data_IF_449130657045
#
_entry.id   IF_449130657045
#
_cell.length_a   1.000
_cell.length_b   1.000
_cell.length_c   1.000
_cell.angle_alpha   90.00
_cell.angle_beta   90.00
_cell.angle_gamma   90.00
#
_symmetry.space_group_name_H-M   'P 1'
#
loop_
_entity.id
_entity.type
_entity.pdbx_description
1 polymer ?
#
# COMPACT_ATOMS: atom_id res chain seq x y z
N UNK A 1 -6.24 16.21 25.54
CA UNK A 1 -7.36 16.89 24.72
C UNK A 1 -7.80 16.87 23.49
N UNK A 2 -7.62 15.30 23.26
CA UNK A 2 -8.24 15.19 21.81
C UNK A 2 -9.01 14.25 21.31
N UNK A 3 -9.75 13.54 21.90
CA UNK A 3 -10.62 12.34 22.06
C UNK A 3 -11.82 13.08 22.02
N UNK A 4 -12.11 14.49 22.05
CA UNK A 4 -13.91 14.80 22.14
C UNK A 4 -14.35 15.08 20.88
N UNK A 5 -13.56 15.41 19.78
CA UNK A 5 -13.30 16.56 18.29
C UNK A 5 -13.57 15.51 17.38
N UNK A 6 -13.33 14.05 17.49
CA UNK A 6 -13.66 13.05 16.55
C UNK A 6 -14.99 12.06 16.90
N UNK A 7 -15.11 12.65 17.82
CA UNK A 7 -17.18 12.11 17.86
C UNK A 7 -17.43 13.29 17.82
N UNK A 8 -17.57 14.24 17.82
CA UNK A 8 -18.13 15.41 17.01
C UNK A 8 -18.06 15.77 15.64
N UNK A 9 -17.15 14.80 15.12
CA UNK A 9 -17.20 14.59 13.67
C UNK A 9 -18.18 13.92 13.20
N UNK A 10 -18.03 12.97 14.11
CA UNK A 10 -19.04 11.20 13.69
C UNK A 10 -20.38 11.64 14.11
N UNK A 11 -20.69 12.96 14.85
CA UNK A 11 -22.13 13.26 15.73
C UNK A 11 -22.60 14.22 14.63
N UNK A 12 -21.64 15.28 14.03
CA UNK A 12 -21.93 16.25 13.07
C UNK A 12 -22.45 15.66 11.95
N UNK A 13 -21.55 14.47 11.19
CA UNK A 13 -22.66 13.50 9.94
C UNK A 13 -23.70 13.04 10.54
N UNK A 14 -23.96 12.51 11.76
CA UNK A 14 -24.97 11.88 11.55
C UNK A 14 -26.42 12.85 12.13
N UNK A 15 -25.63 14.20 12.10
CA UNK A 15 -26.92 14.63 12.69
C UNK A 15 -27.46 15.77 11.54
N UNK A 16 -26.28 15.77 10.28
CA UNK A 16 -26.97 15.89 9.08
C UNK A 16 -27.98 14.87 8.74
N UNK A 17 -27.92 13.88 8.69
CA UNK A 17 -29.17 12.87 8.27
C UNK A 17 -29.95 12.87 9.49
N UNK A 18 -30.69 13.68 10.18
CA UNK A 18 -31.62 13.80 11.04
C UNK A 18 -32.59 14.58 11.36
N UNK A 19 -31.57 15.70 10.34
CA UNK A 19 -32.99 17.22 10.62
C UNK A 19 -33.75 16.94 9.48
N UNK A 20 -34.97 16.76 9.75
CA UNK A 20 -36.27 16.40 8.67
C UNK A 20 -35.99 17.63 7.45
N UNK A 21 -36.65 16.57 6.47
CA UNK A 21 -36.97 17.14 4.77
C UNK A 21 -38.09 18.50 5.34
N UNK A 22 -37.41 19.43 5.39
CA UNK A 22 -38.77 20.40 5.29
C UNK A 22 -38.77 20.51 3.89
N UNK A 23 -39.85 19.72 3.32
CA UNK A 23 -40.74 19.86 2.11
C UNK A 23 -40.77 21.32 1.72
N UNK A 24 -40.17 21.68 0.85
CA UNK A 24 -40.35 22.99 -0.02
C UNK A 24 -40.48 22.34 -1.07
N UNK A 25 -42.11 22.41 -1.43
CA UNK A 25 -42.77 21.63 -2.47
C UNK A 25 -41.92 21.94 -4.02
N UNK A 26 -41.11 20.87 -4.54
CA UNK A 26 -40.55 20.75 -5.98
C UNK A 26 -41.23 19.31 -6.58
N UNK A 27 -41.91 19.43 -7.59
CA UNK A 27 -42.27 18.26 -8.33
C UNK A 27 -41.18 17.48 -9.28
N UNK A 28 -40.42 17.97 -8.25
CA UNK A 28 -38.98 16.45 -9.03
C UNK A 28 -38.63 14.98 -8.44
N UNK A 29 -38.62 14.20 -9.42
CA UNK A 29 -38.49 12.51 -8.36
C UNK A 29 -37.43 13.02 -7.80
N UNK A 30 -37.73 11.88 -6.55
CA UNK A 30 -36.32 12.08 -5.47
C UNK A 30 -35.01 11.17 -6.28
N UNK A 31 -33.64 12.08 -6.29
CA UNK A 31 -32.31 11.07 -6.51
C UNK A 31 -32.19 9.86 -6.35
N UNK A 32 -32.71 8.91 -7.45
CA UNK A 32 -32.26 7.48 -6.72
C UNK A 32 -31.23 7.52 -6.64
N UNK A 33 -30.98 7.11 -5.15
CA UNK A 33 -29.58 6.28 -5.05
C UNK A 33 -29.47 4.93 -4.92
N UNK A 34 -28.54 4.60 -5.64
CA UNK A 34 -27.62 3.12 -5.32
C UNK A 34 -27.06 3.29 -4.05
N UNK A 35 -27.20 1.96 -3.25
CA UNK A 35 -26.35 1.40 -2.58
C UNK A 35 -25.53 0.44 -2.56
N UNK A 36 -24.38 -0.09 -1.76
CA UNK A 36 -23.75 -0.91 -1.76
C UNK A 36 -23.46 -1.13 -0.44
N UNK A 37 -23.47 -2.26 0.10
CA UNK A 37 -22.81 -2.60 1.63
C UNK A 37 -22.04 -3.64 1.34
N UNK A 38 -20.84 -4.02 1.75
CA UNK A 38 -19.95 -5.25 1.61
C UNK A 38 -18.92 -5.05 2.25
N UNK A 39 -18.12 -5.87 2.43
CA UNK A 39 -16.79 -5.93 3.52
C UNK A 39 -16.48 -7.98 3.81
N UNK A 40 -15.49 -7.33 4.71
CA UNK A 40 -15.15 -8.76 5.10
C UNK A 40 -14.34 -8.72 6.51
N UNK A 41 -14.39 -10.00 7.64
CA UNK A 41 -13.89 -10.68 8.46
C UNK A 41 -12.61 -11.74 7.87
N UNK A 42 -11.07 -11.18 8.79
CA UNK A 42 -10.29 -11.78 8.62
C UNK A 42 -9.59 -12.17 9.29
N UNK A 43 -9.82 -13.43 9.92
CA UNK A 43 -8.59 -14.48 11.21
C UNK A 43 -6.96 -14.67 10.30
N UNK A 44 -6.51 -14.26 11.06
CA UNK A 44 -4.58 -14.70 11.24
C UNK A 44 -4.20 -15.26 12.04
N UNK A 45 -3.75 -16.84 12.02
CA UNK A 45 -2.21 -17.26 12.55
C UNK A 45 -1.48 -17.07 12.09
N UNK A 46 -0.09 -16.18 12.56
CA UNK A 46 0.67 -16.46 12.06
C UNK A 46 1.91 -17.28 13.37
N UNK A 47 3.15 -17.97 12.97
CA UNK A 47 4.11 -18.19 13.48
C UNK A 47 5.33 -17.90 12.70
N UNK A 48 6.39 -17.84 13.64
CA UNK A 48 7.72 -17.01 13.65
C UNK A 48 8.09 -18.43 13.87
N UNK A 49 9.20 -19.23 13.42
CA UNK A 49 10.22 -20.99 13.66
C UNK A 49 11.50 -19.90 14.28
N UNK A 50 11.92 -19.05 14.35
CA UNK A 50 12.82 -18.36 14.88
C UNK A 50 12.84 -18.35 16.71
N UNK A 51 13.63 -18.03 17.14
CA UNK A 51 13.37 -17.39 18.43
C UNK A 51 14.00 -15.73 17.99
N UNK A 52 12.80 -14.58 18.99
CA UNK A 52 12.71 -13.85 18.92
C UNK A 52 14.35 -13.00 19.02
N UNK A 53 14.48 -12.10 18.42
CA UNK A 53 15.41 -10.93 18.62
C UNK A 53 15.51 -9.91 20.08
N UNK A 54 14.04 -9.68 20.38
CA UNK A 54 13.49 -8.97 21.68
C UNK A 54 12.93 -10.59 22.52
N UNK A 55 13.15 -10.20 23.42
CA UNK A 55 12.75 -11.07 24.65
C UNK A 55 11.15 -11.32 25.10
N UNK A 56 10.71 -9.78 25.07
CA UNK A 56 9.09 -9.70 24.69
C UNK A 56 8.29 -10.06 23.62
N UNK A 57 8.60 -10.28 22.17
CA UNK A 57 7.99 -11.04 21.76
C UNK A 57 7.43 -12.23 21.44
N UNK A 58 6.95 -12.90 20.91
CA UNK A 58 6.35 -13.99 21.07
C UNK A 58 6.59 -14.89 19.65
N UNK A 59 6.39 -15.54 20.00
CA UNK A 59 6.15 -17.03 18.15
C UNK A 59 5.01 -17.15 17.52
N UNK A 60 4.23 -17.09 18.18
CA UNK A 60 2.69 -16.90 17.55
C UNK A 60 1.66 -15.74 18.00
N UNK A 61 1.00 -15.46 16.46
CA UNK A 61 0.12 -14.47 17.19
C UNK A 61 -1.21 -15.14 16.17
N UNK A 62 -2.31 -14.36 16.91
CA UNK A 62 -3.72 -14.49 16.68
C UNK A 62 -4.37 -12.83 16.41
N UNK A 63 -4.65 -12.54 15.48
CA UNK A 63 -5.24 -11.40 14.69
C UNK A 63 -6.57 -12.04 14.37
N UNK A 64 -7.00 -10.31 14.53
CA UNK A 64 -8.67 -10.78 13.55
C UNK A 64 -9.17 -9.12 13.25
N UNK A 65 -9.37 -8.91 12.01
CA UNK A 65 -9.88 -7.60 10.92
C UNK A 65 -10.80 -7.91 10.64
N UNK A 66 -11.56 -6.09 10.62
CA UNK A 66 -12.73 -6.32 9.92
C UNK A 66 -12.63 -4.88 9.06
N UNK A 67 -12.65 -5.25 7.91
CA UNK A 67 -12.80 -4.13 6.68
C UNK A 67 -14.43 -3.53 6.36
N UNK A 68 -15.31 -2.91 6.75
CA UNK A 68 -16.61 -2.74 5.84
C UNK A 68 -16.08 -1.52 4.66
N UNK A 69 -17.25 -2.09 3.74
CA UNK A 69 -17.07 -0.70 3.11
C UNK A 69 -18.64 -0.63 2.62
N UNK A 70 -18.72 0.51 2.01
CA UNK A 70 -20.21 0.97 1.74
C UNK A 70 -19.72 2.22 0.32
N UNK A 71 -20.80 2.07 -0.47
CA UNK A 71 -20.94 2.36 -1.66
C UNK A 71 -21.65 3.10 -1.90
N UNK A 72 -21.95 4.37 -2.31
CA UNK A 72 -23.33 5.46 -3.14
C UNK A 72 -22.85 5.73 -4.07
N UNK A 73 -23.99 5.74 -4.61
CA UNK A 73 -24.01 6.23 -6.27
C UNK A 73 -25.27 6.99 -5.89
N UNK A 74 -25.41 8.44 -7.17
CA UNK A 74 -26.48 9.18 -7.53
C UNK A 74 -25.76 9.94 -9.00
N UNK A 75 -27.33 10.49 -9.16
CA UNK A 75 -27.24 11.04 -10.93
C UNK A 75 -26.61 10.60 -11.47
N UNK A 76 -27.25 9.01 -11.88
CA UNK A 76 -27.20 8.24 -13.08
C UNK A 76 -25.81 8.14 -12.93
N UNK A 77 -24.69 8.04 -11.73
CA UNK A 77 -23.23 7.34 -11.86
C UNK A 77 -22.42 8.81 -12.01
N UNK A 78 -22.56 9.65 -12.48
CA UNK A 78 -21.78 11.17 -11.88
C UNK A 78 -21.07 11.31 -10.75
N UNK A 79 -22.00 10.93 -9.63
CA UNK A 79 -21.35 11.04 -8.05
C UNK A 79 -21.54 10.39 -7.24
N UNK A 80 -20.41 9.79 -6.60
CA UNK A 80 -20.32 8.50 -5.58
C UNK A 80 -19.40 9.55 -4.45
N UNK A 81 -19.86 8.07 -3.31
CA UNK A 81 -19.52 8.72 -2.05
C UNK A 81 -18.26 6.72 -1.44
N UNK A 82 -17.46 6.80 -1.58
CA UNK A 82 -16.78 5.45 -0.74
C UNK A 82 -16.38 5.38 0.12
N UNK A 83 -16.96 5.15 1.08
CA UNK A 83 -16.42 4.55 2.54
C UNK A 83 -15.50 2.81 2.18
N UNK A 84 -14.24 3.05 3.01
CA UNK A 84 -13.70 1.59 3.34
C UNK A 84 -13.01 2.00 4.94
N UNK A 85 -13.94 1.58 5.91
CA UNK A 85 -13.19 1.38 7.43
C UNK A 85 -12.53 0.35 7.94
N UNK A 86 -11.87 0.28 8.31
CA UNK A 86 -10.78 -0.71 9.31
C UNK A 86 -10.51 -0.69 10.75
N UNK A 87 -10.91 -2.33 10.86
CA UNK A 87 -10.12 -2.27 12.68
C UNK A 87 -9.11 -3.46 12.79
N UNK A 88 -8.79 -3.54 13.12
CA UNK A 88 -7.90 -4.78 14.14
C UNK A 88 -7.56 -4.90 15.28
N UNK A 89 -7.56 -6.02 16.00
CA UNK A 89 -7.51 -6.57 17.20
C UNK A 89 -6.33 -7.48 16.99
N UNK A 90 -5.10 -7.57 17.72
CA UNK A 90 -4.16 -8.38 18.01
C UNK A 90 -4.05 -8.76 18.93
N UNK A 91 -3.70 -10.04 19.60
CA UNK A 91 -3.49 -10.55 20.39
C UNK A 91 -2.53 -10.42 21.75
N UNK A 92 -1.41 -9.76 21.06
CA UNK A 92 -0.54 -9.41 21.64
C UNK A 92 0.07 -8.20 21.81
N UNK A 93 0.02 -7.57 20.20
CA UNK A 93 0.83 -6.01 19.93
C UNK A 93 -0.74 -4.88 20.29
N UNK A 94 -0.84 -4.30 20.76
CA UNK A 94 -1.83 -2.87 21.57
C UNK A 94 -1.38 -2.05 19.98
N UNK A 95 -0.16 -2.38 19.64
CA UNK A 95 -0.08 -0.75 19.02
C UNK A 95 -0.68 -1.33 17.56
N UNK A 96 -0.46 -2.55 17.31
CA UNK A 96 -0.84 -3.18 15.92
C UNK A 96 -2.52 -3.04 15.92
N UNK A 97 -3.30 -3.28 17.35
CA UNK A 97 -4.77 -3.60 17.49
C UNK A 97 -5.27 -1.91 16.89
N UNK A 98 -5.57 -1.21 16.02
CA UNK A 98 -5.91 -0.30 15.64
C UNK A 98 -7.51 -0.05 14.62
N UNK A 99 -8.08 1.19 14.75
CA UNK A 99 -8.60 1.90 13.90
C UNK A 99 -8.03 2.54 12.79
N UNK A 100 -8.77 2.63 11.53
CA UNK A 100 -8.50 3.58 10.23
C UNK A 100 -9.32 4.03 8.98
N UNK A 101 -10.33 5.05 8.77
CA UNK A 101 -10.65 5.13 7.79
C UNK A 101 -9.82 4.63 7.04
N UNK A 102 -9.74 3.93 5.77
CA UNK A 102 -8.86 3.00 4.62
C UNK A 102 -9.19 4.47 3.35
N UNK A 103 -10.48 4.71 3.38
CA UNK A 103 -11.09 5.55 1.99
C UNK A 103 -12.17 6.15 3.11
N UNK A 104 -12.76 7.35 2.75
CA UNK A 104 -13.80 8.33 2.67
C UNK A 104 -13.26 9.67 1.58
N UNK A 105 -14.15 9.35 0.57
CA UNK A 105 -14.13 10.07 -0.43
C UNK A 105 -15.63 10.65 -1.59
N UNK A 106 -15.58 11.51 -1.72
CA UNK A 106 -16.98 12.08 -2.55
C UNK A 106 -16.30 12.32 -4.25
N UNK A 107 -16.56 11.81 -4.70
CA UNK A 107 -16.33 11.80 -6.16
C UNK A 107 -17.41 12.80 -7.20
N UNK A 108 -16.95 12.96 -8.12
CA UNK A 108 -17.96 13.97 -9.63
C UNK A 108 -17.10 13.41 -10.68
N UNK A 109 -17.78 12.81 -11.40
CA UNK A 109 -17.86 12.45 -12.48
C UNK A 109 -18.08 13.45 -13.84
N UNK A 110 -17.76 14.46 -14.17
CA UNK A 110 -17.78 15.37 -15.46
C UNK A 110 -17.40 14.73 -16.90
N UNK A 111 -17.90 15.21 -18.38
CA UNK A 111 -17.66 14.37 -19.57
C UNK A 111 -16.16 14.20 -19.86
N UNK A 112 -14.98 15.19 -19.39
CA UNK A 112 -13.87 14.84 -19.77
C UNK A 112 -12.76 14.78 -18.73
N UNK A 113 -13.37 15.22 -17.64
CA UNK A 113 -12.78 15.01 -16.00
C UNK A 113 -13.25 14.37 -14.93
N UNK A 114 -12.79 14.04 -14.00
CA UNK A 114 -12.96 14.02 -12.82
C UNK A 114 -12.70 14.21 -11.40
N UNK A 115 -13.26 14.50 -10.56
CA UNK A 115 -13.07 15.01 -8.84
C UNK A 115 -12.90 14.62 -8.07
N UNK A 116 -12.24 13.74 -7.27
CA UNK A 116 -11.92 13.42 -5.67
C UNK A 116 -11.73 13.99 -4.81
N UNK A 117 -12.44 14.17 -3.60
CA UNK A 117 -12.07 14.92 -2.66
C UNK A 117 -12.46 14.27 -1.22
N UNK A 118 -11.43 13.82 -0.84
CA UNK A 118 -11.61 12.93 0.83
C UNK A 118 -10.38 12.02 0.97
N UNK A 119 -9.89 11.10 2.18
CA UNK A 119 -9.39 10.05 1.84
C UNK A 119 -9.54 9.33 0.70
N UNK A 120 -8.20 8.69 0.30
CA UNK A 120 -8.22 8.14 -1.13
C UNK A 120 -6.40 6.92 -0.91
N UNK A 121 -6.86 6.06 -1.58
CA UNK A 121 -5.86 5.13 -2.14
C UNK A 121 -5.55 5.88 -3.59
N UNK A 122 -4.20 5.82 -4.25
CA UNK A 122 -3.97 5.99 -5.38
C UNK A 122 -2.40 5.16 -5.50
N UNK A 123 -2.39 4.15 -6.69
CA UNK A 123 -1.62 3.24 -7.51
C UNK A 123 -1.13 3.56 -8.21
N UNK A 124 0.03 3.69 -8.63
CA UNK A 124 0.79 3.28 -9.94
C UNK A 124 1.92 2.60 -10.19
N UNK A 125 2.35 2.12 -10.87
CA UNK A 125 3.81 0.91 -10.87
C UNK A 125 3.10 -0.18 -11.41
N UNK A 126 4.12 -0.80 -12.19
CA UNK A 126 4.27 -2.20 -13.10
C UNK A 126 4.83 -3.30 -12.87
N UNK A 127 6.06 -2.99 -11.80
CA UNK A 127 6.87 -4.15 -11.58
C UNK A 127 6.46 -4.94 -10.24
N UNK A 128 7.36 -5.90 -10.05
CA UNK A 128 6.27 -7.05 -8.79
C UNK A 128 7.14 -6.89 -7.85
N UNK A 129 8.59 -6.51 -7.75
CA UNK A 129 9.63 -6.92 -6.45
C UNK A 129 9.57 -5.40 -5.89
N UNK A 130 9.52 -4.08 -6.34
CA UNK A 130 9.06 -3.24 -5.72
C UNK A 130 8.56 -2.13 -6.75
N UNK A 131 7.59 -1.28 -6.00
CA UNK A 131 6.86 0.35 -6.76
C UNK A 131 7.61 1.33 -6.40
N UNK A 132 8.48 1.74 -7.09
CA UNK A 132 9.52 2.52 -6.86
C UNK A 132 8.55 4.28 -7.14
N UNK A 133 7.93 3.83 -7.90
CA UNK A 133 7.04 5.24 -8.54
C UNK A 133 5.98 5.64 -7.43
N UNK A 134 5.20 4.53 -6.86
CA UNK A 134 4.56 4.53 -5.84
C UNK A 134 4.23 5.41 -4.66
N UNK A 135 4.54 6.47 -4.60
CA UNK A 135 4.89 7.50 -3.63
C UNK A 135 3.83 8.45 -3.19
N UNK A 136 2.33 8.46 -3.87
CA UNK A 136 1.25 9.18 -3.04
C UNK A 136 1.03 8.79 -1.81
N UNK A 137 0.35 7.28 -1.26
CA UNK A 137 0.44 6.56 -0.21
C UNK A 137 1.58 6.43 0.63
N UNK A 138 1.10 6.71 1.90
CA UNK A 138 2.39 6.20 3.22
C UNK A 138 2.25 4.50 3.27
N UNK A 139 3.40 3.89 3.49
CA UNK A 139 2.76 2.40 3.68
C UNK A 139 2.49 2.54 5.28
N UNK A 140 1.57 1.45 5.66
CA UNK A 140 1.21 0.70 6.31
C UNK A 140 1.98 -0.42 7.41
N UNK A 141 3.30 -0.07 7.77
CA UNK A 141 3.93 -1.11 8.24
C UNK A 141 3.08 -1.89 9.21
N UNK A 142 2.01 -1.62 10.19
CA UNK A 142 1.35 -2.56 11.02
C UNK A 142 0.59 -3.24 10.33
N UNK A 143 0.39 -3.48 9.08
CA UNK A 143 -0.10 -4.45 8.18
C UNK A 143 0.80 -5.45 7.56
N UNK A 144 2.01 -5.23 7.76
CA UNK A 144 3.12 -5.70 6.86
C UNK A 144 4.31 -5.10 6.68
N UNK A 145 5.51 -5.75 6.64
CA UNK A 145 6.85 -5.44 6.14
C UNK A 145 6.40 -4.93 4.43
N UNK A 146 5.53 -5.66 3.46
CA UNK A 146 5.59 -5.04 2.10
C UNK A 146 4.68 -3.79 2.32
N UNK A 147 5.40 -3.07 1.31
CA UNK A 147 5.42 -1.39 0.80
C UNK A 147 4.17 -1.64 0.07
N UNK A 148 3.63 -2.71 -0.44
CA UNK A 148 2.31 -3.03 -0.81
C UNK A 148 1.01 -2.40 -0.28
N UNK A 149 1.26 -2.54 1.30
CA UNK A 149 0.25 -2.40 2.14
C UNK A 149 0.21 -0.57 2.34
N UNK A 150 -1.01 0.11 1.90
CA UNK A 150 -0.64 1.66 2.20
C UNK A 150 -2.10 2.17 3.16
N UNK A 151 -1.72 3.21 3.47
CA UNK A 151 -2.74 4.16 4.09
C UNK A 151 -3.34 4.80 3.05
N UNK A 152 -4.52 5.05 3.53
CA UNK A 152 -5.32 6.11 2.45
C UNK A 152 -4.91 7.92 2.85
N UNK A 153 -4.74 8.65 2.32
CA UNK A 153 -4.26 9.86 1.83
C UNK A 153 -5.72 10.51 1.76
N UNK A 154 -5.50 12.12 2.80
CA UNK A 154 -6.19 12.93 2.44
C UNK A 154 -5.94 14.25 1.46
N UNK A 155 -6.56 14.12 0.34
CA UNK A 155 -6.47 14.60 -0.84
C UNK A 155 -7.49 15.31 -1.41
N UNK A 156 -7.42 16.29 -2.54
CA UNK A 156 -7.80 16.74 -3.63
C UNK A 156 -7.39 16.50 -4.74
N UNK A 157 -7.93 15.05 -5.80
CA UNK A 157 -7.44 14.64 -7.09
C UNK A 157 -8.37 15.12 -8.37
N UNK A 158 -7.48 15.59 -8.98
CA UNK A 158 -8.46 15.79 -10.94
C UNK A 158 -7.63 15.47 -11.58
N UNK A 159 -8.79 14.26 -12.57
CA UNK A 159 -7.86 13.50 -13.49
C UNK A 159 -8.85 14.17 -14.90
N UNK A 160 -8.15 14.39 -16.38
CA UNK A 160 -8.63 14.93 -17.25
C UNK A 160 -8.13 13.50 -18.31
N UNK A 161 -8.85 13.21 -19.16
CA UNK A 161 -8.96 12.56 -19.64
C UNK A 161 -8.92 12.96 -21.04
N UNK A 162 -8.11 12.78 -21.78
CA UNK A 162 -7.72 13.26 -23.60
C UNK A 162 -7.24 11.95 -24.35
N UNK A 163 -7.04 12.18 -26.03
CA UNK A 163 -6.81 11.46 -26.92
C UNK A 163 -4.91 11.17 -26.26
N UNK A 164 -4.93 12.20 -25.93
CA UNK A 164 -3.06 11.75 -26.10
C UNK A 164 -2.81 11.54 -24.51
N UNK A 165 -3.55 11.11 -23.92
CA UNK A 165 -3.52 10.49 -22.48
C UNK A 165 -4.29 11.26 -21.32
N UNK A 166 -3.82 11.15 -20.14
CA UNK A 166 -5.17 11.60 -19.04
C UNK A 166 -3.88 12.10 -17.81
N UNK A 167 -4.38 12.96 -17.75
CA UNK A 167 -3.35 14.03 -16.72
C UNK A 167 -4.19 13.92 -15.30
N UNK A 168 -3.46 13.58 -14.26
CA UNK A 168 -3.69 13.40 -12.88
C UNK A 168 -3.11 14.47 -12.30
N UNK A 169 -4.10 14.76 -11.71
CA UNK A 169 -3.63 16.46 -10.58
C UNK A 169 -3.75 15.68 -8.88
N UNK A 170 -2.42 16.02 -7.62
CA UNK A 170 -2.71 15.73 -6.47
C UNK A 170 -2.68 17.03 -5.66
N UNK A 171 -3.51 17.42 -4.96
CA UNK A 171 -3.22 18.23 -4.08
C UNK A 171 -3.33 17.26 -2.68
N UNK A 172 -1.93 16.90 -1.72
CA UNK A 172 -2.27 16.33 -0.51
C UNK A 172 -2.31 16.83 0.78
N UNK A 173 -3.75 17.36 1.38
CA UNK A 173 -3.80 18.43 2.44
C UNK A 173 -3.05 17.93 3.63
N UNK A 174 -3.03 16.91 3.75
CA UNK A 174 -2.84 15.88 5.14
C UNK A 174 -1.34 14.94 5.15
N UNK A 175 -0.42 14.68 5.61
CA UNK A 175 0.85 13.63 6.04
C UNK A 175 0.26 12.75 6.82
N UNK A 176 0.35 11.67 6.47
CA UNK A 176 -0.12 10.40 7.51
C UNK A 176 1.48 9.86 8.24
N UNK A 177 1.78 10.06 8.96
CA UNK A 177 3.11 9.03 9.73
C UNK A 177 3.27 7.79 9.81
N UNK A 178 3.96 6.74 9.39
CA UNK A 178 4.50 5.69 9.17
C UNK A 178 4.71 5.61 10.97
N UNK A 179 3.73 3.84 11.26
CA UNK A 179 3.64 3.62 12.76
C UNK A 179 4.16 2.06 12.68
N UNK A 180 4.75 1.60 13.58
CA UNK A 180 5.17 0.31 13.69
C UNK A 180 4.76 -0.44 14.92
N UNK A 181 4.62 -1.73 14.43
CA UNK A 181 4.34 -2.73 15.68
C UNK A 181 5.32 -1.90 17.36
N UNK A 182 3.85 -2.81 18.28
CA UNK A 182 4.51 -2.48 19.80
C UNK A 182 5.52 -3.24 20.05
N UNK A 183 6.67 -3.23 21.32
CA UNK A 183 7.34 -4.01 21.88
C UNK A 183 7.45 -5.84 21.66
N UNK A 184 5.82 -5.83 22.14
CA UNK A 184 5.70 -7.54 21.92
C UNK A 184 5.33 -7.50 20.01
N UNK A 185 5.82 -6.91 19.69
CA UNK A 185 5.45 -7.07 17.73
C UNK A 185 6.51 -7.47 17.35
N UNK A 186 6.20 -8.17 16.12
CA UNK A 186 7.17 -8.53 15.40
C UNK A 186 7.70 -8.08 13.94
N UNK A 187 8.48 -8.08 13.28
CA UNK A 187 8.68 -7.01 12.19
C UNK A 187 8.53 -5.31 12.12
N UNK A 188 9.38 -5.14 13.35
CA UNK A 188 9.80 -3.71 13.59
C UNK A 188 11.13 -3.73 13.71
N UNK A 189 12.31 -2.55 13.98
CA UNK A 189 13.19 -2.36 14.55
C UNK A 189 13.19 -2.21 15.63
N UNK A 190 14.47 -2.76 16.58
CA UNK A 190 14.78 -3.36 17.82
C UNK A 190 14.54 -2.14 18.90
N UNK A 191 14.43 -0.89 17.85
CA UNK A 191 14.93 0.31 18.96
C UNK A 191 13.32 1.15 19.50
N UNK A 192 13.37 1.72 20.21
CA UNK A 192 11.95 2.45 20.34
C UNK A 192 11.55 3.38 19.95
N UNK A 193 10.41 3.76 18.76
CA UNK A 193 9.98 4.99 18.29
C UNK A 193 9.17 5.77 19.11
N UNK A 194 9.74 7.34 19.49
CA UNK A 194 8.82 8.42 19.73
C UNK A 194 8.31 8.96 19.06
N UNK A 195 7.01 8.71 18.74
CA UNK A 195 6.06 8.86 17.41
C UNK A 195 5.43 9.93 18.73
N UNK A 196 5.71 10.66 19.36
CA UNK A 196 5.27 12.42 19.77
C UNK A 196 5.74 13.07 19.82
N UNK A 197 7.19 13.49 19.21
CA UNK A 197 8.32 13.62 18.50
C UNK A 197 8.46 13.72 17.50
N UNK A 198 7.90 13.34 16.56
CA UNK A 198 7.79 13.67 15.29
C UNK A 198 8.44 14.80 14.51
N UNK A 199 9.25 14.93 13.63
CA UNK A 199 10.14 16.45 12.98
C UNK A 199 9.71 16.25 11.83
N UNK A 200 9.37 17.37 11.37
CA UNK A 200 9.58 17.48 9.78
C UNK A 200 9.97 18.32 9.32
N UNK A 201 10.63 18.41 8.10
CA UNK A 201 11.31 19.69 7.17
C UNK A 201 10.54 20.79 7.14
N UNK A 202 9.40 20.70 6.64
CA UNK A 202 8.28 21.75 6.64
C UNK A 202 8.03 22.22 7.75
N UNK A 203 8.10 23.44 8.06
CA UNK A 203 7.42 24.04 9.13
C UNK A 203 5.71 24.27 9.13
N UNK A 204 4.96 23.82 8.35
CA UNK A 204 3.91 23.39 8.56
C UNK A 204 3.53 21.77 8.77
N UNK A 205 4.49 21.15 9.61
CA UNK A 205 4.25 19.50 10.03
C UNK A 205 3.57 18.55 8.67
N UNK A 206 2.90 17.89 9.44
CA UNK A 206 1.69 16.89 8.78
C UNK A 206 0.62 17.89 8.06
N UNK A 207 0.65 19.12 7.86
CA UNK A 207 -0.21 20.12 7.14
C UNK A 207 0.60 20.38 5.95
N UNK A 208 1.79 20.13 5.84
CA UNK A 208 2.07 20.86 4.10
C UNK A 208 1.14 20.02 3.14
N UNK A 209 1.44 20.78 2.15
CA UNK A 209 0.40 20.74 1.09
C UNK A 209 1.94 19.88 0.15
N UNK A 210 1.41 18.73 -0.02
CA UNK A 210 2.34 18.01 -1.18
C UNK A 210 1.43 17.76 -2.55
N UNK A 211 2.12 18.16 -3.34
CA UNK A 211 1.76 18.58 -4.80
C UNK A 211 2.39 17.08 -5.93
N UNK A 212 1.51 16.45 -6.83
CA UNK A 212 1.84 15.55 -7.89
C UNK A 212 1.02 15.63 -9.09
N UNK A 213 2.12 15.68 -10.44
CA UNK A 213 1.29 15.31 -11.24
C UNK A 213 1.64 14.40 -12.23
N UNK A 214 0.77 13.51 -12.68
CA UNK A 214 1.05 12.43 -13.39
C UNK A 214 0.34 12.38 -14.77
N UNK A 215 0.66 12.41 -15.95
CA UNK A 215 0.57 12.17 -17.52
C UNK A 215 1.03 10.35 -17.58
N UNK A 216 -0.39 9.91 -18.23
CA UNK A 216 -0.07 8.60 -18.61
C UNK A 216 -0.44 8.58 -19.84
N UNK A 217 -0.61 7.24 -21.06
CA UNK A 217 -1.16 7.18 -22.05
C UNK A 217 -0.66 5.75 -22.98
N UNK A 218 -1.44 5.11 -22.59
CA UNK A 218 -1.68 3.91 -23.81
C UNK A 218 -1.06 3.90 -25.40
N UNK A 219 -0.24 3.71 -25.84
CA UNK A 219 0.35 3.95 -27.55
C UNK A 219 0.60 2.34 -27.57
N UNK A 220 -0.42 1.93 -28.48
CA UNK A 220 0.17 0.24 -29.61
C UNK A 220 -0.06 -0.73 -28.27
N UNK A 221 1.03 -1.16 -28.00
CA UNK A 221 1.73 -2.36 -27.42
C UNK A 221 2.71 -1.59 -25.70
N UNK A 222 2.64 -0.08 -26.12
CA UNK A 222 3.12 0.31 -24.84
C UNK A 222 2.24 1.01 -23.66
N UNK A 223 2.30 1.07 -22.72
CA UNK A 223 1.76 1.82 -21.39
C UNK A 223 2.62 2.72 -21.04
N UNK A 224 2.64 3.74 -20.88
CA UNK A 224 3.72 5.13 -20.39
C UNK A 224 3.28 5.87 -19.34
N UNK A 225 3.98 5.86 -18.41
CA UNK A 225 3.42 7.05 -17.02
C UNK A 225 4.80 7.82 -17.23
N UNK A 226 5.04 9.11 -16.63
CA UNK A 226 5.67 10.46 -15.96
C UNK A 226 4.87 10.99 -14.77
N UNK A 227 5.39 10.84 -14.34
CA UNK A 227 5.30 11.48 -12.85
C UNK A 227 6.30 12.50 -12.25
N UNK A 228 5.60 13.74 -11.91
CA UNK A 228 6.62 14.73 -10.53
C UNK A 228 5.88 14.64 -9.39
N UNK A 229 6.28 14.34 -8.20
CA UNK A 229 5.72 14.74 -6.49
C UNK A 229 6.90 15.31 -6.35
N UNK A 230 6.46 16.72 -5.40
CA UNK A 230 7.05 17.13 -4.00
C UNK A 230 5.81 17.57 -3.24
N UNK A 231 6.90 17.32 -2.31
CA UNK A 231 6.35 17.11 -1.00
C UNK A 231 6.75 16.32 -0.15
N UNK A 232 6.14 15.86 1.65
CA UNK A 232 7.08 14.96 2.42
C UNK A 232 7.60 13.61 1.79
N UNK A 233 8.34 13.43 2.38
CA UNK A 233 9.20 11.52 2.15
C UNK A 233 8.04 10.91 2.91
N UNK A 234 7.63 9.80 1.86
CA UNK A 234 7.39 8.79 2.69
C UNK A 234 8.09 7.71 3.40
N UNK A 235 9.32 7.68 3.09
CA UNK A 235 10.31 7.22 4.51
C UNK A 235 10.71 8.21 5.03
N UNK A 236 10.52 8.07 6.56
CA UNK A 236 11.56 8.78 7.49
C UNK A 236 12.96 8.22 7.88
N UNK A 237 13.47 9.22 8.76
CA UNK A 237 14.75 9.36 8.64
C UNK A 237 15.01 9.10 10.30
N UNK A 238 15.72 8.17 11.06
CA UNK A 238 15.55 7.85 12.43
C UNK A 238 16.98 8.64 13.10
N UNK A 239 16.31 9.17 14.21
CA UNK A 239 17.15 10.14 14.88
C UNK A 239 17.12 9.51 16.10
N UNK A 240 18.31 10.07 17.06
CA UNK A 240 18.27 9.48 18.05
C UNK A 240 19.23 10.48 18.82
N UNK A 241 19.38 10.92 20.18
CA UNK A 241 20.27 11.50 21.13
C UNK A 241 20.63 10.67 21.91
N UNK A 242 20.09 9.55 22.23
CA UNK A 242 20.85 8.58 23.63
C UNK A 242 20.69 7.44 23.34
N UNK A 243 20.58 6.80 21.85
CA UNK A 243 21.41 5.40 21.34
C UNK A 243 20.11 4.91 21.65
N UNK A 244 19.05 4.90 22.22
CA UNK A 244 17.87 4.10 22.77
C UNK A 244 16.26 4.63 22.42
N UNK A 245 16.30 5.93 22.21
CA UNK A 245 14.75 6.27 21.98
C UNK A 245 15.00 7.36 20.35
N UNK A 246 13.93 6.44 19.35
CA UNK A 246 14.22 7.24 17.88
C UNK A 246 12.99 8.14 17.75
N UNK A 247 13.18 9.22 17.14
CA UNK A 247 12.51 9.60 16.30
C UNK A 247 12.17 10.43 14.86
N UNK A 248 11.39 10.16 14.26
CA UNK A 248 11.43 10.21 13.15
C UNK A 248 11.05 11.55 12.31
N UNK A 249 11.86 11.81 11.50
CA UNK A 249 12.28 13.30 10.70
C UNK A 249 11.69 13.21 8.94
N UNK A 250 10.57 13.66 9.03
CA UNK A 250 10.55 13.58 7.41
C UNK A 250 11.19 14.77 7.04
N UNK A 251 12.14 14.31 5.81
CA UNK A 251 12.42 15.26 4.48
C UNK A 251 11.30 16.01 3.64
N UNK A 252 11.71 17.16 2.61
CA UNK A 252 10.40 17.20 1.68
C UNK A 252 11.79 16.98 0.21
N UNK A 253 11.24 16.36 -0.27
CA UNK A 253 11.52 15.56 -1.54
C UNK A 253 10.70 16.45 -3.04
N UNK A 254 11.79 16.43 -4.23
CA UNK A 254 11.49 16.42 -5.50
C UNK A 254 11.56 15.40 -6.30
N UNK A 255 10.44 14.15 -6.70
CA UNK A 255 10.67 13.10 -6.92
C UNK A 255 10.06 12.88 -8.68
N UNK A 256 10.90 12.64 -9.39
CA UNK A 256 10.25 12.63 -10.83
C UNK A 256 10.26 10.92 -11.06
N UNK A 257 9.31 10.02 -11.56
CA UNK A 257 9.13 8.97 -12.03
C UNK A 257 8.64 8.84 -13.57
N UNK A 258 9.29 7.30 -13.86
CA UNK A 258 8.72 7.17 -15.04
C UNK A 258 8.27 5.53 -14.89
N UNK A 259 6.64 4.74 -15.47
CA UNK A 259 6.94 3.87 -15.46
C UNK A 259 6.56 3.49 -17.34
N UNK A 260 6.96 1.96 -17.33
CA UNK A 260 6.74 1.69 -18.79
C UNK A 260 6.03 0.07 -18.78
N UNK A 261 5.20 0.02 -19.59
CA UNK A 261 4.74 -1.33 -19.63
C UNK A 261 4.75 -1.53 -21.31
N UNK A 262 5.40 -3.01 -21.91
CA UNK A 262 4.75 -3.36 -23.05
C UNK A 262 4.67 -4.93 -23.40
N UNK A 263 3.50 -5.14 -23.69
CA UNK A 263 2.75 -6.54 -24.22
C UNK A 263 3.26 -6.54 -25.34
N UNK A 264 3.90 -7.58 -25.59
CA UNK A 264 4.60 -8.37 -26.43
C UNK A 264 4.39 -10.11 -26.92
N UNK A 265 2.80 -10.37 -27.26
CA UNK A 265 2.46 -11.32 -27.26
C UNK A 265 2.35 -12.06 -25.40
N UNK A 266 3.08 -13.32 -25.02
CA UNK A 266 2.99 -13.66 -23.77
C UNK A 266 3.99 -13.28 -23.16
N UNK A 267 4.75 -12.12 -23.51
CA UNK A 267 5.58 -11.46 -22.80
C UNK A 267 5.26 -10.14 -22.36
N UNK A 268 5.24 -9.70 -21.33
CA UNK A 268 5.11 -8.36 -20.44
C UNK A 268 6.25 -7.93 -20.19
N UNK A 269 7.12 -6.53 -20.77
CA UNK A 269 7.91 -6.02 -20.17
C UNK A 269 7.57 -4.84 -19.36
N UNK A 270 8.36 -4.48 -18.56
CA UNK A 270 7.99 -3.42 -17.20
C UNK A 270 9.44 -2.73 -16.69
N UNK A 271 9.10 -1.58 -16.62
CA UNK A 271 10.51 -0.16 -16.08
C UNK A 271 9.71 0.54 -15.32
N UNK A 272 10.47 0.54 -13.99
CA UNK A 272 9.87 1.92 -13.24
C UNK A 272 11.75 2.88 -12.56
N UNK A 273 11.24 4.30 -13.37
CA UNK A 273 12.54 4.55 -12.85
C UNK A 273 11.99 5.73 -11.57
N UNK A 274 13.03 6.19 -10.71
CA UNK A 274 13.39 7.38 -10.35
C UNK A 274 14.27 8.29 -9.93
N UNK A 275 14.42 9.69 -10.26
CA UNK A 275 15.23 10.40 -9.53
C UNK A 275 14.69 11.11 -8.43
N UNK A 276 14.94 11.37 -7.38
CA UNK A 276 15.04 11.92 -6.00
C UNK A 276 15.84 12.47 -5.45
N UNK A 277 15.36 14.10 -5.06
CA UNK A 277 15.96 15.01 -4.71
C UNK A 277 15.71 15.01 -3.62
N UNK A 278 16.42 15.72 -1.97
CA UNK A 278 16.17 16.49 -0.68
C UNK A 278 17.17 17.48 -0.60
N UNK A 279 17.17 17.87 0.54
CA UNK A 279 18.69 18.84 0.91
C UNK A 279 19.59 18.22 0.75
N UNK A 280 19.43 16.75 1.51
CA UNK A 280 20.61 16.05 2.17
C UNK A 280 21.40 14.79 0.85
N UNK A 281 20.96 14.21 0.07
CA UNK A 281 20.82 13.39 -0.71
C UNK A 281 20.20 13.54 -2.15
N UNK A 282 20.92 13.08 -3.30
CA UNK A 282 20.23 12.31 -4.65
C UNK A 282 20.16 11.32 -4.82
N UNK A 283 19.28 10.74 -5.01
CA UNK A 283 18.76 9.17 -5.48
C UNK A 283 18.58 8.86 -6.66
N UNK A 284 19.28 7.89 -7.44
CA UNK A 284 18.39 7.65 -8.53
C UNK A 284 18.60 6.06 -8.15
N UNK A 285 17.01 5.42 -8.44
CA UNK A 285 16.75 3.85 -8.22
C UNK A 285 16.01 3.72 -10.16
N UNK A 286 16.35 2.22 -9.98
CA UNK A 286 15.39 1.66 -11.35
C UNK A 286 14.86 -0.01 -10.78
N UNK A 287 13.78 -0.39 -10.89
CA UNK A 287 13.48 -1.50 -11.04
C UNK A 287 13.14 -1.82 -12.97
N UNK A 288 13.91 -2.92 -13.82
CA UNK A 288 13.79 -3.45 -14.68
C UNK A 288 13.30 -4.88 -15.18
N UNK A 289 12.08 -5.51 -15.72
CA UNK A 289 12.25 -6.86 -15.63
C UNK A 289 10.68 -7.31 -16.79
N UNK A 290 10.45 -8.30 -16.59
CA UNK A 290 9.36 -8.56 -17.26
C UNK A 290 8.69 -10.23 -16.69
N UNK A 291 7.47 -10.59 -17.65
CA UNK A 291 6.74 -11.47 -17.38
C UNK A 291 6.79 -12.04 -18.72
N UNK A 292 6.72 -13.36 -18.31
CA UNK A 292 6.54 -14.83 -19.53
C UNK A 292 5.34 -15.52 -18.82
N UNK A 293 4.04 -15.64 -19.92
CA UNK A 293 2.72 -16.62 -19.13
C UNK A 293 3.01 -17.68 -20.48
N UNK A 294 3.21 -18.78 -19.75
CA UNK A 294 2.64 -20.05 -20.33
C UNK A 294 1.42 -20.37 -20.42
N UNK A 295 0.22 -19.85 -21.26
CA UNK A 295 -1.17 -19.65 -20.87
C UNK A 295 -1.36 -21.40 -21.34
N UNK A 296 -2.73 -22.09 -20.61
CA UNK A 296 -3.51 -23.28 -21.04
C UNK A 296 -2.17 -24.37 -20.57
N UNK A 297 -1.31 -24.99 -20.08
CA UNK A 297 -0.31 -25.28 -19.87
C UNK A 297 -0.80 -26.72 -19.80
N UNK A 298 -0.15 -27.65 -20.43
CA UNK A 298 -0.78 -28.80 -20.76
C UNK A 298 -2.81 -28.96 -21.12
N UNK A 299 -2.88 -28.17 -21.99
CA UNK A 299 -4.49 -27.98 -22.05
C UNK A 299 -5.03 -28.04 -21.21
N UNK A 300 -4.47 -27.73 -19.70
CA UNK A 300 -5.42 -27.77 -18.35
C UNK A 300 -6.39 -26.48 -18.24
N UNK A 301 -6.33 -26.00 -18.84
CA UNK A 301 -6.57 -24.60 -18.50
C UNK A 301 -5.86 -23.56 -16.99
N UNK A 302 -4.59 -23.73 -16.96
CA UNK A 302 -3.65 -23.32 -15.69
C UNK A 302 -2.56 -22.51 -16.48
N UNK A 303 -2.38 -21.57 -15.79
CA UNK A 303 -1.58 -20.42 -16.83
C UNK A 303 -0.24 -20.30 -15.45
N UNK A 304 0.91 -20.10 -16.18
CA UNK A 304 1.94 -20.42 -15.57
C UNK A 304 2.85 -18.72 -15.90
N UNK A 305 3.28 -18.12 -15.09
CA UNK A 305 3.72 -16.69 -15.15
C UNK A 305 5.39 -16.97 -14.54
N UNK A 306 6.00 -16.70 -15.36
CA UNK A 306 7.52 -17.02 -15.06
C UNK A 306 7.94 -15.41 -14.75
N UNK A 307 8.45 -14.79 -13.86
CA UNK A 307 8.72 -12.99 -13.59
C UNK A 307 10.49 -13.15 -12.86
N UNK A 308 10.98 -12.12 -13.82
CA UNK A 308 12.48 -11.80 -13.41
C UNK A 308 12.58 -10.24 -13.58
N UNK A 309 13.13 -9.85 -12.84
CA UNK A 309 13.43 -8.33 -12.81
C UNK A 309 14.57 -8.06 -11.79
N UNK A 310 15.39 -7.04 -12.24
CA UNK A 310 16.56 -6.59 -11.60
C UNK A 310 16.22 -5.24 -11.17
N UNK A 311 16.32 -4.96 -9.68
CA UNK A 311 16.32 -4.04 -8.88
C UNK A 311 17.90 -3.12 -8.54
N UNK A 312 17.86 -1.68 -8.64
CA UNK A 312 18.78 -0.78 -7.91
C UNK A 312 18.29 0.63 -7.22
N UNK A 313 19.18 0.44 -6.24
CA UNK A 313 19.17 1.62 -5.75
C UNK A 313 19.97 2.28 -5.09
N UNK A 314 20.21 3.29 -5.36
CA UNK A 314 21.74 4.05 -4.82
C UNK A 314 21.51 4.53 -3.01
N UNK A 315 20.45 4.45 -2.62
CA UNK A 315 19.81 4.58 -1.69
C UNK A 315 21.07 4.41 -0.31
N UNK A 316 21.29 2.79 -0.37
CA UNK A 316 22.48 1.77 0.57
C UNK A 316 21.38 1.79 1.49
N UNK A 317 22.42 2.00 2.70
CA UNK A 317 21.54 1.42 3.94
C UNK A 317 19.83 2.25 4.50
N UNK A 318 19.73 3.32 3.74
CA UNK A 318 18.72 3.57 4.05
C UNK A 318 17.46 2.94 3.31
N UNK A 319 17.75 2.15 2.53
CA UNK A 319 16.86 1.61 1.90
C UNK A 319 16.24 0.17 2.55
N UNK A 320 14.58 0.42 3.36
CA UNK A 320 13.98 -0.32 4.17
C UNK A 320 13.72 -1.75 3.21
N UNK A 321 13.13 -1.99 2.45
CA UNK A 321 13.48 -2.85 2.07
C UNK A 321 14.72 -3.66 1.42
N UNK A 322 15.52 -3.02 1.47
CA UNK A 322 16.96 -3.39 1.14
C UNK A 322 17.44 -3.63 -0.55
N UNK A 323 16.15 -3.41 -1.42
CA UNK A 323 16.80 -3.55 -2.86
C UNK A 323 17.30 -2.49 -3.46
N UNK A 324 18.47 -2.98 -3.69
CA UNK A 324 19.36 -2.10 -3.87
C UNK A 324 20.51 -2.53 -5.06
N UNK A 325 20.59 -3.84 -5.06
CA UNK A 325 21.53 -4.46 -6.16
C UNK A 325 20.58 -5.85 -6.26
N UNK A 326 19.87 -5.84 -6.53
CA UNK A 326 19.12 -7.54 -6.41
C UNK A 326 18.70 -7.64 -7.55
N UNK A 327 18.25 -9.29 -7.53
CA UNK A 327 17.53 -9.82 -8.47
C UNK A 327 16.47 -10.37 -8.11
N UNK A 328 15.38 -10.32 -8.54
CA UNK A 328 14.40 -10.88 -8.51
C UNK A 328 13.69 -11.83 -9.48
N UNK A 329 13.39 -13.09 -8.77
CA UNK A 329 12.66 -14.62 -9.70
C UNK A 329 11.53 -14.53 -9.17
N UNK A 330 10.60 -14.90 -9.92
CA UNK A 330 8.97 -15.16 -9.30
C UNK A 330 8.18 -16.01 -10.26
N UNK A 331 7.20 -16.77 -9.74
CA UNK A 331 6.42 -17.70 -10.45
C UNK A 331 4.84 -17.23 -9.95
N UNK A 332 4.09 -17.69 -10.59
CA UNK A 332 2.81 -17.21 -10.74
C UNK A 332 2.16 -18.44 -11.31
N UNK A 333 1.27 -19.43 -10.29
CA UNK A 333 0.56 -20.22 -11.57
C UNK A 333 -1.11 -20.22 -10.34
N UNK A 334 -1.46 -19.61 -11.89
CA UNK A 334 -3.28 -19.86 -11.49
C UNK A 334 -4.06 -20.79 -12.37
N UNK A 335 -4.77 -21.59 -11.47
CA UNK A 335 -5.59 -22.52 -12.10
C UNK A 335 -6.88 -22.07 -12.70
N UNK A 336 -7.05 -21.08 -12.67
CA UNK A 336 -8.22 -21.15 -13.38
C UNK A 336 -9.56 -21.18 -13.09
N UNK A 337 -9.81 -22.51 -12.06
CA UNK A 337 -10.57 -22.78 -11.43
C UNK A 337 -11.95 -21.75 -11.03
N UNK A 338 -12.89 -21.85 -10.78
CA UNK A 338 -14.12 -21.57 -10.10
C UNK A 338 -14.01 -20.47 -8.76
N UNK A 339 -13.00 -21.55 -8.26
CA UNK A 339 -12.55 -20.88 -6.63
C UNK A 339 -11.08 -19.86 -6.65
N UNK A 340 -11.02 -19.85 -8.21
CA UNK A 340 -9.87 -18.63 -8.21
C UNK A 340 -8.41 -19.26 -7.40
N UNK A 341 -8.17 -20.42 -7.68
CA UNK A 341 -6.90 -20.80 -7.06
C UNK A 341 -5.87 -20.92 -7.27
N UNK A 342 -4.83 -19.74 -6.74
CA UNK A 342 -3.46 -19.32 -6.95
C UNK A 342 -2.67 -19.54 -6.34
N UNK A 343 -1.21 -19.61 -6.68
CA UNK A 343 0.33 -19.40 -5.87
C UNK A 343 0.72 -18.22 -6.53
N UNK A 344 1.27 -17.47 -5.68
CA UNK A 344 2.64 -16.99 -6.17
C UNK A 344 4.07 -17.37 -5.00
N UNK A 345 5.21 -17.26 -5.92
CA UNK A 345 6.29 -17.61 -5.05
C UNK A 345 7.40 -16.48 -5.84
N UNK A 346 8.22 -16.13 -4.54
CA UNK A 346 9.65 -15.52 -5.48
C UNK A 346 10.84 -15.49 -4.43
N UNK A 347 11.54 -15.50 -5.16
CA UNK A 347 13.23 -15.04 -4.13
C UNK A 347 13.82 -13.67 -4.76
N UNK A 348 14.60 -13.06 -3.69
CA UNK A 348 15.31 -11.86 -4.45
C UNK A 348 16.36 -12.03 -3.81
N UNK A 349 17.61 -11.55 -4.51
CA UNK A 349 18.84 -11.89 -3.80
C UNK A 349 19.90 -11.05 -4.39
N UNK A 350 20.43 -9.94 -3.65
CA UNK A 350 21.34 -9.13 -3.68
C UNK A 350 22.68 -9.61 -4.15
N UNK A 351 23.11 -9.18 -4.77
CA UNK A 351 24.00 -9.44 -5.99
C UNK A 351 25.50 -9.71 -5.19
N UNK A 352 25.92 -8.75 -4.25
CA UNK A 352 26.73 -8.02 -3.50
C UNK A 352 27.30 -9.25 -2.34
N UNK A 353 25.62 -8.69 -1.77
CA UNK A 353 26.05 -9.46 -0.10
C UNK A 353 25.45 -10.87 0.40
N UNK A 354 24.79 -10.89 -1.11
CA UNK A 354 24.03 -12.59 -1.07
C UNK A 354 22.82 -12.41 0.27
N UNK A 355 22.24 -11.34 0.22
CA UNK A 355 21.37 -11.22 1.53
C UNK A 355 20.01 -12.27 0.34
N UNK A 356 19.32 -13.21 0.93
CA UNK A 356 18.37 -13.74 0.52
C UNK A 356 17.08 -13.35 0.90
N UNK A 357 15.72 -12.90 0.59
CA UNK A 357 14.35 -12.75 0.84
C UNK A 357 13.94 -14.14 0.07
N UNK A 358 12.43 -14.37 0.37
CA UNK A 358 11.61 -15.38 -0.11
C UNK A 358 10.60 -15.20 0.08
N UNK A 359 9.45 -15.62 -0.69
CA UNK A 359 8.06 -15.36 -0.05
C UNK A 359 7.28 -16.45 -1.03
N UNK A 360 5.90 -16.99 -0.34
CA UNK A 360 5.38 -17.51 -1.09
C UNK A 360 3.54 -17.36 -0.19
N UNK A 361 2.87 -17.57 -1.13
CA UNK A 361 1.29 -16.90 -1.11
C UNK A 361 0.62 -17.96 -2.02
N UNK A 362 -0.48 -18.75 -1.42
CA UNK A 362 -1.27 -19.60 -1.84
C UNK A 362 -2.54 -19.17 -1.21
N UNK A 363 -3.19 -19.06 -2.21
CA UNK A 363 -5.29 -18.56 -2.08
C UNK A 363 -5.98 -19.69 -2.57
N UNK A 364 -7.27 -19.51 -2.24
CA UNK A 364 -8.10 -20.30 -2.88
C UNK A 364 -9.58 -19.90 -1.86
N UNK A 365 -10.94 -19.79 -2.86
CA UNK A 365 -12.35 -19.27 -2.45
C UNK A 365 -12.34 -20.61 -1.89
N UNK A 366 -13.24 -20.82 -0.72
CA UNK A 366 -14.15 -21.76 0.03
C UNK A 366 -15.85 -21.13 -0.51
N UNK A 367 -16.57 -21.89 -1.35
CA UNK A 367 -17.78 -21.78 -1.61
C UNK A 367 -17.73 -20.41 -1.89
N UNK A 368 -19.01 -19.68 -1.80
CA UNK A 368 -19.40 -18.24 -2.48
C UNK A 368 -18.60 -16.88 -1.62
N UNK A 369 -18.02 -17.21 -0.83
CA UNK A 369 -18.01 -16.35 0.56
C UNK A 369 -16.90 -16.37 1.62
N UNK A 370 -15.81 -17.44 1.57
CA UNK A 370 -14.49 -17.53 2.30
C UNK A 370 -13.56 -17.56 1.18
N UNK A 371 -12.42 -16.84 1.96
CA UNK A 371 -11.13 -17.45 1.02
C UNK A 371 -10.38 -17.89 2.54
N UNK A 372 -9.31 -19.03 1.87
CA UNK A 372 -8.53 -19.07 2.94
C UNK A 372 -6.86 -18.95 1.74
N UNK A 373 -5.84 -18.31 3.29
CA UNK A 373 -4.73 -18.02 2.53
C UNK A 373 -3.68 -18.47 3.31
N UNK A 374 -2.47 -19.21 2.76
CA UNK A 374 -1.07 -19.36 2.92
C UNK A 374 -0.15 -18.11 2.73
N UNK A 375 0.23 -18.36 3.76
CA UNK A 375 1.68 -16.95 3.10
C UNK A 375 2.80 -17.73 4.41
N UNK A 376 3.93 -17.28 3.39
CA UNK A 376 5.35 -17.69 3.77
C UNK A 376 6.37 -16.55 3.45
N UNK A 377 6.63 -16.03 4.36
CA UNK A 377 7.82 -14.87 3.92
C UNK A 377 9.16 -15.15 4.73
N UNK A 378 10.49 -15.05 4.52
CA UNK A 378 11.36 -15.42 5.36
C UNK A 378 12.42 -14.49 4.54
N UNK A 379 14.45 -14.75 5.16
CA UNK A 379 15.23 -14.11 4.54
C UNK A 379 16.42 -15.07 5.64
N UNK A 380 17.43 -15.13 4.83
CA UNK A 380 18.34 -15.71 4.64
C UNK A 380 19.82 -14.97 4.38
N UNK A 381 21.24 -15.56 5.09
CA UNK A 381 22.29 -14.78 4.90
C UNK A 381 22.14 -13.35 4.58
N UNK A 382 20.88 -12.50 5.72
CA UNK A 382 21.49 -11.45 5.70
C UNK A 382 22.50 -10.17 6.19
N UNK A 383 23.02 -9.35 5.13
CA UNK A 383 24.31 -8.70 5.59
C UNK A 383 24.10 -7.44 6.64
N UNK A 384 24.94 -7.50 7.43
CA UNK A 384 24.57 -6.58 8.77
C UNK A 384 24.37 -5.39 8.49
N UNK A 385 24.68 -4.83 7.47
CA UNK A 385 24.90 -3.52 7.26
C UNK A 385 23.51 -2.74 6.52
N UNK A 386 22.79 -3.91 6.06
CA UNK A 386 21.50 -3.51 5.41
C UNK A 386 20.05 -3.52 6.80
N UNK A 387 19.02 -2.96 6.39
CA UNK A 387 17.87 -2.58 7.23
C UNK A 387 17.32 -3.70 7.55
N UNK A 388 17.03 -4.83 6.53
CA UNK A 388 16.81 -6.04 6.99
C UNK A 388 17.04 -7.16 7.89
N UNK A 389 18.59 -6.72 8.60
CA UNK A 389 19.17 -7.40 9.94
C UNK A 389 18.50 -6.94 10.85
N UNK A 390 17.93 -6.14 10.84
CA UNK A 390 17.06 -5.56 12.36
C UNK A 390 15.89 -6.49 12.39
N UNK A 391 15.41 -7.35 11.26
CA UNK A 391 14.62 -7.84 11.79
C UNK A 391 14.60 -9.83 10.97
N UNK A 392 16.17 -9.60 11.38
CA UNK A 392 16.74 -11.08 10.98
C UNK A 392 16.05 -12.61 11.11
N UNK A 393 15.06 -12.93 12.09
CA UNK A 393 14.84 -13.93 13.16
C UNK A 393 13.52 -13.41 12.71
N UNK A 394 12.66 -12.92 11.76
CA UNK A 394 11.38 -12.65 11.60
C UNK A 394 10.88 -13.10 10.29
N UNK A 395 11.33 -14.20 9.83
CA UNK A 395 10.61 -15.43 8.87
C UNK A 395 9.58 -15.81 9.62
N UNK A 396 8.43 -15.41 8.89
CA UNK A 396 7.36 -16.54 9.28
C UNK A 396 6.24 -17.28 8.90
N UNK A 397 5.37 -17.84 8.94
CA UNK A 397 4.45 -18.14 7.77
C UNK A 397 3.07 -17.73 8.73
N UNK A 398 1.93 -17.75 8.29
CA UNK A 398 0.87 -16.76 8.42
C UNK A 398 -0.38 -18.05 7.22
N UNK A 399 -1.49 -18.13 8.32
CA UNK A 399 -2.81 -19.05 7.76
C UNK A 399 -4.09 -17.46 8.03
N UNK A 400 -4.46 -17.72 7.14
CA UNK A 400 -5.54 -16.76 7.11
C UNK A 400 -6.93 -16.88 6.57
N UNK A 401 -7.98 -16.79 7.37
CA UNK A 401 -9.49 -17.35 7.44
C UNK A 401 -10.09 -15.94 6.60
N UNK A 402 -10.54 -15.68 5.64
CA UNK A 402 -11.47 -14.38 5.35
C UNK A 402 -12.65 -14.55 5.23
N UNK A 403 -13.92 -14.47 5.67
CA UNK A 403 -15.07 -14.11 5.26
C UNK A 403 -15.95 -12.80 4.64
N UNK A 404 -16.57 -13.13 3.72
CA UNK A 404 -17.15 -11.20 2.80
C UNK A 404 -18.54 -11.75 3.32
N UNK A 405 -19.13 -10.41 2.83
CA UNK A 405 -20.61 -10.29 3.28
C UNK A 405 -20.72 -8.94 2.58
#
# INVERSE_FOLDING_TARGET
>A
MGRSYFLLGLGLLLMFFNTGITTAQDNNEKPKIYSEISGNIKLDYRYFPDEALDPNQHQQYISARFQPEVYLEWNSGKQLLQFTGFARIDQHDNKRSHIDIRELYWQGIFKNWELSVGIKKIFWGVTESNNLVNIINQVDVLEGFDVEHKLGQPMIHASFSRKWGTIDLYALTYFREMRFPGSEGRLRPPFNLDTSNTAYESNLKEYNLDLSIRWSHAMGVFDIGVSHFYGTSRLPLFKTTDGNTFTSHYELINQTGIDIQAATGSMLWKAELIHRKSKRKTISAFTLGGEYTFSNLFSSGIDLGMLAEYNFDDRGAESINALNDDLFFGTRLAFNDPQNTDFLGGIIIDRKNKTLRYFVEANRRLGNSWKIGIEASGFDNIDSSEFLYLIRNDSYIQFSLTKYF
#
